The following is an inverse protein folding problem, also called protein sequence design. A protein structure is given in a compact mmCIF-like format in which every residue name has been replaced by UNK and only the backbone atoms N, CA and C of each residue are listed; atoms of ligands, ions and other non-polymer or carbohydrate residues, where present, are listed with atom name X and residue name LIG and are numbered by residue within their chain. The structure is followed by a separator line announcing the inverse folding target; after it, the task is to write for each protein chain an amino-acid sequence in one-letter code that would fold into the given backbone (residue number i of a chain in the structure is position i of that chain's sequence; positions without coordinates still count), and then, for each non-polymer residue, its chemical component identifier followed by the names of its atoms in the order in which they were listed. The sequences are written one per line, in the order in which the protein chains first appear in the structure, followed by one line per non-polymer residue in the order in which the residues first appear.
data_IF_072825099363
#
_entry.id   IF_072825099363
#
_cell.length_a   1.000
_cell.length_b   1.000
_cell.length_c   1.000
_cell.angle_alpha   90.00
_cell.angle_beta   90.00
_cell.angle_gamma   90.00
#
_symmetry.space_group_name_H-M   'P 1'
#
loop_
_entity.id
_entity.type
_entity.pdbx_description
1 polymer ?
#
# COMPACT_ATOMS: atom_id res chain seq x y z
N UNK A 1 14.58 -1.95 11.88
CA UNK A 1 14.08 -2.38 10.94
C UNK A 1 13.06 -1.67 10.51
N UNK A 2 12.46 -0.53 9.34
CA UNK A 2 11.74 0.24 9.17
C UNK A 2 10.42 -0.37 9.32
N UNK A 3 10.33 -1.22 8.12
CA UNK A 3 9.07 -2.01 7.46
C UNK A 3 9.30 -3.36 8.32
N UNK A 4 9.63 -4.11 6.97
CA UNK A 4 8.89 -5.85 7.87
C UNK A 4 10.27 -6.29 6.63
N UNK A 5 10.95 -7.46 6.99
CA UNK A 5 11.15 -8.47 6.56
C UNK A 5 11.16 -9.07 5.21
N UNK A 6 10.86 -9.16 4.32
CA UNK A 6 10.72 -9.88 3.43
C UNK A 6 10.74 -11.39 3.61
N UNK A 7 9.50 -12.14 3.45
CA UNK A 7 9.67 -13.81 3.11
C UNK A 7 10.29 -14.15 2.44
N UNK A 8 10.41 -15.20 2.83
CA UNK A 8 11.46 -16.27 1.63
C UNK A 8 11.15 -16.05 0.04
N UNK A 9 9.95 -16.59 -0.15
CA UNK A 9 9.51 -16.52 -1.17
C UNK A 9 9.30 -15.17 -1.81
N UNK A 10 9.25 -14.16 -1.03
CA UNK A 10 9.13 -12.55 -1.72
C UNK A 10 11.13 -12.48 -2.14
N UNK A 11 11.87 -12.57 -1.01
CA UNK A 11 12.89 -13.10 -1.37
C UNK A 11 13.64 -13.46 -2.18
N UNK A 12 13.04 -14.58 -2.67
CA UNK A 12 13.61 -15.64 -3.69
C UNK A 12 13.39 -14.94 -5.36
N UNK A 13 11.80 -14.40 -5.06
CA UNK A 13 11.29 -13.55 -6.22
C UNK A 13 12.00 -12.19 -6.85
N UNK A 14 12.77 -11.73 -5.52
CA UNK A 14 14.01 -10.87 -5.89
C UNK A 14 14.96 -11.03 -5.69
N UNK A 15 15.59 -12.18 -6.50
CA UNK A 15 17.09 -12.70 -6.39
C UNK A 15 18.02 -11.77 -7.06
N UNK A 16 17.38 -11.64 -8.10
CA UNK A 16 18.24 -11.05 -9.39
C UNK A 16 18.41 -9.43 -8.84
N UNK A 17 17.78 -8.76 -7.79
CA UNK A 17 17.77 -7.58 -7.02
C UNK A 17 18.42 -7.86 -6.01
N UNK A 18 18.33 -8.77 -5.02
CA UNK A 18 19.31 -9.60 -3.70
C UNK A 18 20.43 -9.54 -4.59
N UNK A 19 20.89 -9.86 -5.46
CA UNK A 19 22.12 -10.27 -5.98
C UNK A 19 22.94 -9.17 -5.89
N UNK A 20 22.33 -8.27 -6.92
CA UNK A 20 22.65 -7.18 -6.87
C UNK A 20 23.52 -6.33 -5.99
N UNK A 21 22.29 -5.98 -5.15
CA UNK A 21 22.52 -5.53 -3.84
C UNK A 21 23.72 -6.12 -2.91
N UNK A 22 24.03 -7.44 -2.86
CA UNK A 22 25.26 -7.81 -2.26
C UNK A 22 26.57 -7.64 -2.79
N UNK A 23 26.62 -7.45 -4.24
CA UNK A 23 27.12 -7.07 -5.50
C UNK A 23 27.83 -5.60 -4.86
N UNK A 24 27.08 -4.93 -4.58
CA UNK A 24 26.93 -3.26 -4.36
C UNK A 24 27.86 -2.88 -3.00
N UNK A 25 27.46 -4.08 -2.07
CA UNK A 25 27.83 -4.10 -0.60
C UNK A 25 29.54 -5.17 -0.52
N UNK A 26 29.87 -5.19 -2.25
CA UNK A 26 31.30 -6.33 -2.43
C UNK A 26 31.37 -7.44 -1.52
N UNK A 27 29.80 -8.09 -1.16
CA UNK A 27 30.15 -9.55 -0.93
C UNK A 27 29.55 -10.13 -2.01
N UNK A 28 30.60 -11.15 -2.05
CA UNK A 28 30.47 -12.41 -3.06
C UNK A 28 29.59 -13.70 -2.79
N UNK A 29 29.17 -14.54 -4.07
CA UNK A 29 28.34 -15.65 -3.71
C UNK A 29 29.49 -16.32 -2.49
N UNK A 30 30.30 -16.17 -2.45
CA UNK A 30 31.40 -17.48 -1.71
C UNK A 30 31.05 -16.65 -0.22
N UNK A 31 31.60 -15.09 0.09
CA UNK A 31 31.12 -14.90 1.23
C UNK A 31 29.53 -15.11 1.81
N UNK A 32 28.68 -14.74 0.84
CA UNK A 32 27.39 -14.69 1.09
C UNK A 32 26.82 -16.11 1.95
N UNK A 33 27.69 -17.23 1.47
CA UNK A 33 27.59 -18.97 1.74
C UNK A 33 28.25 -19.20 2.93
N UNK A 34 29.00 -18.27 3.15
CA UNK A 34 29.89 -18.51 4.68
C UNK A 34 28.83 -17.66 5.74
N UNK A 35 28.37 -16.91 5.33
CA UNK A 35 28.02 -15.24 6.49
C UNK A 35 26.02 -16.37 6.61
N UNK A 36 25.71 -17.22 5.99
CA UNK A 36 24.52 -18.25 5.79
C UNK A 36 24.47 -19.20 6.68
N UNK A 37 26.14 -19.85 6.83
CA UNK A 37 26.65 -20.41 7.71
C UNK A 37 26.86 -20.05 9.34
N UNK A 38 27.98 -19.53 9.12
CA UNK A 38 28.44 -19.25 10.17
C UNK A 38 28.27 -17.61 10.94
N UNK A 39 28.14 -16.69 10.08
CA UNK A 39 27.70 -15.70 10.53
C UNK A 39 26.00 -15.25 10.32
N UNK A 40 25.06 -16.84 11.10
CA UNK A 40 23.71 -15.79 10.49
C UNK A 40 23.01 -14.38 10.99
N UNK A 41 23.67 -13.70 12.24
CA UNK A 41 23.21 -12.51 12.42
C UNK A 41 23.30 -11.59 10.99
N UNK A 42 24.37 -11.88 11.01
CA UNK A 42 24.98 -10.60 9.73
C UNK A 42 24.17 -10.89 8.89
N UNK A 43 24.08 -11.96 8.15
CA UNK A 43 23.20 -12.62 7.08
C UNK A 43 21.78 -11.85 6.91
N UNK A 44 20.84 -12.42 8.59
CA UNK A 44 19.87 -11.67 8.36
C UNK A 44 19.65 -10.00 8.87
N UNK A 45 20.81 -9.19 9.00
CA UNK A 45 20.67 -7.98 9.16
C UNK A 45 20.80 -7.51 7.92
N UNK A 46 21.48 -7.93 6.72
CA UNK A 46 21.96 -7.92 5.24
C UNK A 46 20.42 -7.62 4.87
N UNK A 47 20.10 -8.72 5.24
CA UNK A 47 18.80 -9.19 4.24
C UNK A 47 17.42 -8.16 4.92
N UNK A 48 17.48 -7.70 6.19
CA UNK A 48 17.02 -6.68 6.79
C UNK A 48 17.18 -5.37 6.29
N UNK A 49 18.28 -4.81 5.81
CA UNK A 49 18.65 -3.40 5.13
C UNK A 49 17.90 -3.83 3.84
N UNK A 50 17.98 -5.09 3.09
CA UNK A 50 17.55 -5.42 1.67
C UNK A 50 15.79 -5.18 1.86
N UNK A 51 15.29 -5.55 2.77
CA UNK A 51 13.58 -5.22 2.76
C UNK A 51 13.38 -4.12 2.54
N UNK A 52 13.59 -3.29 3.84
CA UNK A 52 13.93 -1.93 4.65
C UNK A 52 13.64 -1.23 2.59
N UNK A 53 14.35 -1.58 2.36
CA UNK A 53 15.52 -0.82 1.18
C UNK A 53 13.71 -0.92 0.25
N UNK A 54 13.81 -2.12 -0.35
CA UNK A 54 12.57 -2.19 -1.06
C UNK A 54 10.94 -1.86 -0.82
N UNK A 55 10.45 -1.94 0.32
CA UNK A 55 9.44 -1.31 0.86
C UNK A 55 9.67 0.32 0.81
N UNK A 56 10.95 0.57 0.71
CA UNK A 56 11.23 1.80 0.52
C UNK A 56 10.89 2.40 -0.94
N UNK A 57 11.33 1.82 -1.74
CA UNK A 57 11.09 2.18 -3.58
C UNK A 57 9.70 1.89 -3.81
N UNK A 58 9.08 0.91 -3.04
CA UNK A 58 7.98 0.37 -3.39
C UNK A 58 6.69 1.61 -2.63
N UNK A 59 6.77 1.94 -1.86
CA UNK A 59 5.94 2.99 -0.98
C UNK A 59 6.54 4.56 -1.77
N UNK A 60 7.77 4.57 -1.92
CA UNK A 60 7.61 6.06 -2.34
C UNK A 60 6.91 6.05 -4.07
N UNK A 61 6.30 4.94 -4.36
CA UNK A 61 6.20 5.59 -6.00
C UNK A 61 4.38 5.26 -5.57
N UNK A 62 3.98 5.06 -4.83
CA UNK A 62 2.58 4.56 -4.27
C UNK A 62 1.78 6.18 -4.16
N UNK A 63 1.25 6.67 -4.98
CA UNK A 63 0.38 8.17 -4.98
C UNK A 63 -1.13 7.31 -4.69
N UNK A 64 -1.92 6.26 -5.40
CA UNK A 64 -3.21 6.04 -4.72
C UNK A 64 -3.16 4.95 -4.61
N UNK A 65 -3.98 4.54 -2.94
CA UNK A 65 -4.66 2.94 -2.61
C UNK A 65 -5.74 3.28 -2.31
N UNK A 66 -6.77 1.87 -2.51
CA UNK A 66 -8.07 1.65 -2.33
C UNK A 66 -8.01 0.92 -1.14
N UNK A 67 -9.04 0.77 -0.47
CA UNK A 67 -10.08 -0.03 0.36
C UNK A 67 -11.11 -0.13 -0.31
N UNK A 68 -11.73 -1.39 -0.18
CA UNK A 68 -13.25 -1.43 -0.39
C UNK A 68 -13.78 -2.81 0.02
N UNK A 69 -14.89 -2.83 0.77
CA UNK A 69 -16.05 -4.06 0.97
C UNK A 69 -16.98 -3.62 0.65
N UNK A 70 -18.55 -4.04 1.06
CA UNK A 70 -19.66 -4.04 0.51
C UNK A 70 -19.86 -2.56 0.79
N UNK A 71 -19.82 -2.07 1.95
CA UNK A 71 -20.54 -1.11 2.42
C UNK A 71 -19.45 -0.05 2.48
N UNK A 72 -18.54 0.15 2.13
CA UNK A 72 -16.96 1.01 2.19
C UNK A 72 -16.08 1.11 0.99
N UNK A 73 -16.31 2.52 0.67
CA UNK A 73 -14.95 2.64 -0.22
C UNK A 73 -14.48 3.66 0.02
N UNK A 74 -13.05 3.44 0.23
CA UNK A 74 -12.03 4.33 0.61
C UNK A 74 -11.07 4.94 -0.29
N UNK A 75 -10.94 5.88 -0.73
CA UNK A 75 -9.39 6.21 -2.05
C UNK A 75 -9.05 6.82 -1.45
N UNK A 76 -7.34 6.96 -1.13
CA UNK A 76 -6.68 7.48 -0.56
C UNK A 76 -5.27 7.80 -1.30
N UNK A 77 -5.30 9.63 -1.31
CA UNK A 77 -4.15 10.13 -2.36
C UNK A 77 -3.37 10.24 -1.41
N UNK A 78 -1.97 9.62 -1.66
CA UNK A 78 -0.46 9.65 -0.26
C UNK A 78 0.08 10.76 -1.39
N UNK A 79 0.27 12.02 -0.93
CA UNK A 79 1.05 13.04 -1.64
C UNK A 79 2.42 13.50 -0.55
N UNK A 80 3.14 14.13 -0.59
CA UNK A 80 4.12 14.40 -0.11
C UNK A 80 4.23 14.74 1.20
N UNK A 81 3.47 15.46 1.79
CA UNK A 81 3.07 16.19 3.20
C UNK A 81 1.76 15.50 4.03
N UNK A 82 0.60 14.40 3.07
CA UNK A 82 -0.10 13.38 4.04
C UNK A 82 -1.28 13.09 3.23
N UNK A 83 -2.16 12.79 3.53
CA UNK A 83 -2.96 11.49 3.45
C UNK A 83 -4.17 12.43 3.04
N UNK A 84 -5.06 12.21 1.63
CA UNK A 84 -6.38 12.77 1.39
C UNK A 84 -7.25 11.81 1.38
N UNK A 85 -8.73 11.80 2.05
CA UNK A 85 -9.30 10.53 2.16
C UNK A 85 -10.95 11.02 0.79
N UNK A 86 -10.79 10.30 0.30
CA UNK A 86 -12.28 10.55 -0.45
C UNK A 86 -13.09 9.17 -0.77
N UNK A 87 -14.25 9.53 0.17
CA UNK A 87 -14.62 7.43 0.53
C UNK A 87 -16.26 7.91 0.54
N UNK A 88 -16.61 6.35 0.08
CA UNK A 88 -18.18 6.14 0.53
C UNK A 88 -18.82 5.19 0.96
N UNK A 89 -19.86 5.19 2.13
CA UNK A 89 -20.19 4.78 3.07
C UNK A 89 -21.24 4.63 3.08
N UNK A 90 -22.11 3.10 2.61
CA UNK A 90 -23.23 2.82 2.87
C UNK A 90 -23.79 2.09 3.86
N UNK A 91 -25.09 2.64 3.81
CA UNK A 91 -26.06 2.59 4.92
C UNK A 91 -26.35 1.21 5.51
N UNK A 92 -26.10 0.54 6.67
CA UNK A 92 -26.80 -1.17 7.06
C UNK A 92 -27.87 -1.22 6.50
N UNK A 93 -28.63 -0.65 6.15
CA UNK A 93 -30.19 -0.87 5.96
C UNK A 93 -30.29 -1.06 4.24
N UNK A 94 -29.17 -0.65 3.66
CA UNK A 94 -29.26 -0.76 1.96
C UNK A 94 -28.78 -2.17 1.86
N UNK A 95 -29.35 -2.39 0.31
CA UNK A 95 -28.76 -3.86 -0.43
C UNK A 95 -27.13 -3.57 -1.65
N UNK A 96 -27.17 -2.01 -1.36
CA UNK A 96 -26.22 -1.57 -2.39
C UNK A 96 -24.86 -2.27 -1.85
N UNK A 97 -24.18 -2.65 -3.14
CA UNK A 97 -22.70 -3.53 -2.78
C UNK A 97 -21.81 -2.86 -3.86
N UNK A 98 -21.17 -1.88 -2.80
CA UNK A 98 -19.85 -1.20 -3.42
C UNK A 98 -18.92 -2.24 -4.17
N UNK A 99 -18.60 -3.32 -4.14
CA UNK A 99 -17.44 -4.41 -4.76
C UNK A 99 -18.78 -4.37 -6.00
N UNK A 100 -19.55 -4.17 -6.25
CA UNK A 100 -20.39 -4.31 -8.11
C UNK A 100 -19.86 -3.44 -9.15
N UNK A 101 -19.33 -4.17 -10.05
CA UNK A 101 -18.52 -3.50 -10.92
C UNK A 101 -19.49 -2.31 -11.78
N UNK A 102 -20.63 -2.11 -11.68
CA UNK A 102 -21.58 -0.94 -12.00
C UNK A 102 -21.88 -0.32 -10.98
N UNK A 103 -21.37 -0.34 -9.59
CA UNK A 103 -22.19 0.53 -8.43
C UNK A 103 -22.22 2.12 -8.28
N UNK A 104 -20.99 2.79 -9.32
CA UNK A 104 -21.24 4.36 -10.02
C UNK A 104 -22.58 3.92 -10.66
N UNK A 105 -23.19 3.67 -11.33
CA UNK A 105 -23.87 4.00 -11.80
C UNK A 105 -25.24 3.71 -11.45
N UNK A 106 -25.19 2.78 -10.30
CA UNK A 106 -26.48 2.17 -9.54
C UNK A 106 -26.67 3.68 -9.05
N UNK A 107 -25.34 4.06 -8.18
CA UNK A 107 -25.70 5.33 -7.08
C UNK A 107 -26.25 6.30 -8.25
N UNK A 108 -25.48 6.73 -9.17
CA UNK A 108 -26.40 8.07 -10.03
C UNK A 108 -28.06 8.02 -9.98
N UNK A 109 -28.33 6.56 -10.13
CA UNK A 109 -29.77 6.36 -10.50
C UNK A 109 -30.87 6.12 -9.95
N UNK A 110 -30.05 5.38 -8.46
CA UNK A 110 -30.96 5.86 -6.81
C UNK A 110 -30.18 7.07 -6.17
N UNK A 111 -31.08 7.98 -6.23
CA UNK A 111 -30.91 9.19 -5.28
C UNK A 111 -31.12 8.96 -4.07
N UNK A 112 -30.26 7.90 -3.53
CA UNK A 112 -30.98 7.44 -2.36
C UNK A 112 -29.79 7.78 -1.19
N UNK A 113 -30.67 8.49 0.23
CA UNK A 113 -29.83 8.79 1.06
C UNK A 113 -29.15 7.46 1.84
N UNK A 114 -28.99 6.41 1.12
CA UNK A 114 -28.08 5.26 2.00
C UNK A 114 -26.76 5.73 1.26
N UNK A 115 -26.44 6.14 0.67
CA UNK A 115 -24.78 6.68 0.57
C UNK A 115 -24.13 7.30 1.16
N UNK A 116 -23.66 8.09 1.89
CA UNK A 116 -22.50 9.12 2.62
C UNK A 116 -21.23 9.08 2.12
N UNK A 117 -20.98 10.10 1.97
CA UNK A 117 -19.30 10.75 1.23
C UNK A 117 -19.11 11.71 2.21
N UNK A 118 -17.68 10.34 2.40
CA UNK A 118 -16.74 10.87 3.41
C UNK A 118 -15.30 11.78 2.95
N UNK A 119 -14.89 12.78 3.64
CA UNK A 119 -13.82 13.61 2.64
C UNK A 119 -13.08 13.64 3.95
N UNK A 120 -11.99 13.58 4.06
CA UNK A 120 -10.84 13.57 5.57
C UNK A 120 -9.41 14.05 4.92
N UNK A 121 -8.54 14.77 5.49
CA UNK A 121 -7.23 14.99 5.14
C UNK A 121 -6.67 15.06 6.30
N UNK A 122 -5.03 14.51 6.39
CA UNK A 122 -4.46 14.37 7.56
C UNK A 122 -2.98 14.79 6.99
N UNK A 123 -2.04 15.45 7.68
CA UNK A 123 -0.82 15.63 7.78
C UNK A 123 -0.16 14.04 8.01
N UNK A 124 0.95 13.65 7.48
CA UNK A 124 1.85 12.51 7.67
C UNK A 124 2.18 12.77 9.60
N UNK A 125 2.24 12.03 10.62
CA UNK A 125 2.71 11.86 11.90
C UNK A 125 3.86 11.01 11.81
N UNK A 126 4.06 10.01 10.79
CA UNK A 126 5.25 8.83 10.71
C UNK A 126 5.77 9.61 9.44
N UNK A 127 6.90 8.83 9.32
CA UNK A 127 7.20 8.78 7.96
C UNK A 127 6.34 8.39 6.90
N UNK A 128 6.34 9.39 5.48
CA UNK A 128 5.60 8.81 4.98
C UNK A 128 5.36 7.60 4.32
N UNK A 129 6.90 7.25 4.10
CA UNK A 129 6.77 5.51 3.82
C UNK A 129 6.03 4.53 4.20
N UNK A 130 6.18 4.80 5.59
CA UNK A 130 5.64 3.52 7.21
C UNK A 130 3.99 3.75 7.12
N UNK A 131 3.54 5.06 6.91
CA UNK A 131 2.14 5.05 7.07
C UNK A 131 1.48 4.73 5.44
N UNK A 132 1.84 4.91 4.50
CA UNK A 132 1.38 3.77 3.13
C UNK A 132 1.87 2.75 3.31
N UNK A 133 2.62 2.05 3.91
CA UNK A 133 2.98 1.02 4.53
C UNK A 133 1.82 0.06 4.96
N UNK A 134 1.57 0.92 6.47
CA UNK A 134 0.37 0.81 7.58
C UNK A 134 -0.57 0.46 6.70
N UNK A 135 -1.08 1.58 5.71
CA UNK A 135 -2.22 1.38 4.63
C UNK A 135 -2.32 -0.14 4.06
N UNK A 136 -1.35 -0.49 3.34
CA UNK A 136 -1.08 -1.47 2.63
C UNK A 136 -1.34 -2.99 3.30
N UNK A 137 -0.65 -2.73 4.79
CA UNK A 137 -1.27 -3.92 5.50
C UNK A 137 -2.48 -4.12 6.19
N UNK A 138 -3.20 -2.82 6.12
CA UNK A 138 -4.59 -2.98 6.77
C UNK A 138 -5.67 -3.47 5.61
N UNK A 139 -4.99 -3.55 4.34
CA UNK A 139 -5.86 -4.50 3.37
C UNK A 139 -6.31 -3.63 2.24
N UNK A 140 -5.61 -2.53 2.40
CA UNK A 140 -5.92 -1.59 1.01
C UNK A 140 -4.60 -2.14 -0.03
N UNK A 141 -5.25 -1.83 -1.51
CA UNK A 141 -4.19 -1.77 -2.48
C UNK A 141 -3.88 -0.92 -3.57
N UNK A 142 -3.36 -0.86 -4.32
CA UNK A 142 -2.93 0.09 -5.18
C UNK A 142 -3.87 0.26 -6.53
N UNK A 143 -4.05 1.34 -6.38
CA UNK A 143 -4.88 1.95 -7.14
C UNK A 143 -4.33 3.39 -8.27
N UNK A 144 -5.10 4.12 -8.84
CA UNK A 144 -4.74 4.93 -9.72
C UNK A 144 -5.49 6.36 -9.52
N UNK A 145 -5.51 7.45 -10.38
CA UNK A 145 -6.15 8.65 -9.96
C UNK A 145 -8.34 8.61 -10.18
N UNK A 146 -8.56 7.99 -10.82
CA UNK A 146 -9.64 7.67 -11.62
C UNK A 146 -10.68 7.90 -10.81
N UNK A 147 -10.76 6.86 -9.68
CA UNK A 147 -11.64 6.90 -8.97
C UNK A 147 -11.94 7.73 -8.45
N UNK A 148 -10.77 8.45 -7.30
CA UNK A 148 -10.47 9.40 -6.61
C UNK A 148 -10.74 10.39 -7.39
N UNK A 149 -10.88 10.91 -8.98
CA UNK A 149 -11.32 12.17 -9.28
C UNK A 149 -12.53 11.99 -9.35
N UNK A 150 -13.28 11.06 -9.58
CA UNK A 150 -14.88 11.24 -10.03
C UNK A 150 -15.35 11.26 -8.86
N UNK A 151 -14.55 10.50 -7.64
CA UNK A 151 -15.61 11.08 -6.41
C UNK A 151 -15.48 12.38 -5.78
N UNK A 152 -14.16 13.61 -5.55
CA UNK A 152 -14.19 14.43 -6.12
C UNK A 152 -14.95 15.24 -6.82
N UNK A 153 -15.18 14.90 -7.74
CA UNK A 153 -15.91 16.02 -8.29
C UNK A 153 -17.52 15.94 -8.12
N UNK A 154 -17.72 14.73 -7.47
CA UNK A 154 -19.31 14.05 -6.99
C UNK A 154 -19.39 14.44 -5.48
N UNK A 155 -18.25 14.81 -4.67
CA UNK A 155 -18.47 15.39 -3.65
C UNK A 155 -18.38 17.20 -3.17
N UNK A 156 -18.24 17.68 -4.40
CA UNK A 156 -18.20 19.38 -4.37
C UNK A 156 -20.12 19.53 -4.41
#
# INVERSE_FOLDING_TARGET
MKYKRLTNEELQALEKEFVNYLAAAQITAGDWENMKKNEIKKAEELIDVFSDMVYEKVTGKINFLEYRDKKTLNIYHCNEEGIVLVGLKVSENSTLDLTAADVLSQWNNNHDNAISIIKSEKKYVKDRGVEVFELLQSGCFITDDKLFNVLVTISK
#
